data_IF_156544549154
#
_entry.id   IF_156544549154
#
_cell.length_a   1.000
_cell.length_b   1.000
_cell.length_c   1.000
_cell.angle_alpha   90.00
_cell.angle_beta   90.00
_cell.angle_gamma   90.00
#
_symmetry.space_group_name_H-M   'P 1'
#
loop_
_entity.id
_entity.type
_entity.pdbx_description
1 polymer ?
#
# COMPACT_ATOMS: atom_id res chain seq x y z
N UNK A 1 21.90 -19.04 -11.35
CA UNK A 1 22.86 -17.81 -10.70
C UNK A 1 22.29 -17.20 -9.51
N UNK A 2 23.34 -17.31 -8.33
CA UNK A 2 22.90 -17.14 -7.33
C UNK A 2 21.67 -17.25 -6.34
N UNK A 3 21.17 -18.53 -5.91
CA UNK A 3 20.27 -19.01 -4.84
C UNK A 3 21.29 -18.40 -3.48
N UNK A 4 22.04 -17.81 -2.97
CA UNK A 4 23.18 -17.10 -2.16
C UNK A 4 22.87 -16.17 -1.15
N UNK A 5 21.96 -15.33 -1.32
CA UNK A 5 21.92 -14.47 -0.15
C UNK A 5 20.91 -13.64 0.62
N UNK A 6 20.21 -14.08 0.80
CA UNK A 6 19.16 -13.79 1.23
C UNK A 6 19.53 -13.61 3.02
N UNK A 7 19.53 -15.27 3.33
CA UNK A 7 19.92 -15.01 5.34
C UNK A 7 21.43 -14.08 5.60
N UNK A 8 22.18 -14.28 4.43
CA UNK A 8 23.56 -14.08 4.92
C UNK A 8 23.15 -11.67 4.54
N UNK A 9 22.29 -11.46 3.78
CA UNK A 9 22.00 -10.17 3.14
C UNK A 9 21.42 -9.43 4.55
N UNK A 10 20.08 -10.33 5.28
CA UNK A 10 19.64 -10.10 7.00
C UNK A 10 20.63 -10.26 7.75
N UNK A 11 21.91 -10.94 7.57
CA UNK A 11 22.72 -10.71 8.90
C UNK A 11 23.20 -9.44 8.72
N UNK A 12 22.82 -8.56 7.90
CA UNK A 12 23.61 -7.19 7.92
C UNK A 12 22.55 -6.45 8.56
N UNK A 13 21.78 -6.66 9.10
CA UNK A 13 20.49 -5.95 9.97
C UNK A 13 21.40 -6.40 11.25
N UNK A 14 21.45 -5.43 11.88
CA UNK A 14 22.51 -5.35 13.40
C UNK A 14 21.13 -4.66 14.82
N UNK A 15 21.56 -4.89 15.58
CA UNK A 15 20.96 -4.29 16.80
C UNK A 15 20.87 -3.06 16.59
N UNK A 16 19.81 -2.08 17.03
CA UNK A 16 19.31 -0.59 16.77
C UNK A 16 19.35 -0.45 15.69
N UNK A 17 19.16 -1.40 14.31
CA UNK A 17 18.79 -0.55 13.21
C UNK A 17 17.60 -0.19 12.94
N UNK A 18 17.63 0.85 12.15
CA UNK A 18 15.75 1.17 11.78
C UNK A 18 15.58 0.49 10.69
N UNK A 19 14.31 -0.70 10.29
CA UNK A 19 14.17 -1.50 9.48
C UNK A 19 12.62 -0.67 8.78
N UNK A 20 12.57 -0.59 7.58
CA UNK A 20 11.26 -0.35 6.51
C UNK A 20 10.80 -1.26 6.30
N UNK A 21 9.40 -1.55 6.65
CA UNK A 21 8.70 -3.13 5.93
C UNK A 21 7.99 -2.53 4.67
N UNK A 22 7.58 -3.20 3.64
CA UNK A 22 6.87 -2.89 2.61
C UNK A 22 4.92 -3.07 3.42
N UNK A 23 4.55 -2.10 3.02
CA UNK A 23 3.02 -1.63 3.67
C UNK A 23 2.09 -2.98 2.42
N UNK A 24 0.57 -2.34 3.80
CA UNK A 24 -0.60 -3.32 2.97
C UNK A 24 -0.37 -4.76 2.21
N UNK A 25 -0.93 -4.92 0.73
CA UNK A 25 -0.58 -6.24 0.21
C UNK A 25 0.68 -6.53 -0.18
N UNK A 26 1.81 -5.58 -0.22
CA UNK A 26 2.93 -5.63 -0.25
C UNK A 26 4.11 -6.18 0.71
N UNK A 27 3.40 -6.43 2.10
CA UNK A 27 3.97 -6.95 3.02
C UNK A 27 4.61 -8.40 2.80
N UNK A 28 6.44 -8.31 3.00
CA UNK A 28 7.02 -9.58 2.55
C UNK A 28 7.04 -10.75 3.92
N UNK A 29 5.58 -11.04 3.93
CA UNK A 29 5.67 -12.33 4.45
C UNK A 29 6.89 -13.03 5.59
N UNK A 30 6.81 -13.54 4.47
CA UNK A 30 8.32 -14.56 4.28
C UNK A 30 9.73 -13.75 4.57
N UNK A 31 9.89 -12.83 4.82
CA UNK A 31 11.21 -12.19 5.01
C UNK A 31 11.37 -11.99 6.08
N UNK A 32 9.86 -11.34 6.70
CA UNK A 32 9.76 -10.61 8.07
C UNK A 32 9.71 -12.10 9.23
N UNK A 33 9.31 -13.38 8.37
CA UNK A 33 9.29 -14.55 9.37
C UNK A 33 11.03 -14.94 9.44
N UNK A 34 11.74 -14.43 8.12
CA UNK A 34 13.35 -14.95 8.65
C UNK A 34 13.84 -13.83 9.13
N UNK A 35 13.46 -12.87 9.32
CA UNK A 35 13.76 -11.86 10.12
C UNK A 35 13.82 -12.14 11.76
N UNK A 36 12.65 -12.30 11.71
CA UNK A 36 11.83 -12.05 13.61
C UNK A 36 12.62 -13.94 14.11
N UNK A 37 13.24 -14.89 12.76
CA UNK A 37 14.09 -15.77 13.32
C UNK A 37 14.71 -15.91 14.13
N UNK A 38 15.90 -14.11 13.78
CA UNK A 38 17.06 -13.87 14.33
C UNK A 38 16.47 -12.90 15.33
N UNK A 39 15.39 -13.13 16.16
CA UNK A 39 15.42 -12.40 17.79
C UNK A 39 16.18 -12.98 18.64
N UNK A 40 16.44 -13.86 18.60
CA UNK A 40 17.96 -14.06 19.72
C UNK A 40 18.73 -13.53 19.59
N UNK A 41 19.52 -12.55 18.40
CA UNK A 41 20.42 -12.41 18.37
C UNK A 41 20.09 -10.99 17.76
N UNK A 42 19.34 -10.15 18.44
CA UNK A 42 18.95 -8.96 17.67
C UNK A 42 18.52 -7.99 18.82
N UNK A 43 18.76 -7.07 19.16
CA UNK A 43 18.10 -5.94 20.29
C UNK A 43 17.56 -4.75 19.85
N UNK A 44 16.18 -4.29 20.09
CA UNK A 44 16.26 -2.95 19.83
C UNK A 44 16.26 -2.59 18.63
N UNK A 45 15.45 -3.57 17.82
CA UNK A 45 15.49 -3.24 15.68
C UNK A 45 14.12 -2.46 15.84
N UNK A 46 14.08 -1.37 15.13
CA UNK A 46 13.00 -0.28 15.05
C UNK A 46 12.47 -0.58 13.70
N UNK A 47 11.17 -1.35 13.38
CA UNK A 47 10.45 -1.48 12.29
C UNK A 47 9.25 -0.63 11.99
N UNK A 48 9.39 -0.04 10.84
CA UNK A 48 8.43 1.24 10.38
C UNK A 48 7.86 0.71 9.30
N UNK A 49 6.73 1.05 9.48
CA UNK A 49 5.82 0.78 7.79
C UNK A 49 4.55 1.39 8.05
N UNK A 50 3.82 1.66 6.40
CA UNK A 50 2.18 2.03 7.18
C UNK A 50 1.36 0.80 6.44
N UNK A 51 0.11 0.61 7.48
CA UNK A 51 -0.73 -0.53 7.37
C UNK A 51 -0.60 -1.67 7.31
N UNK A 52 0.39 -2.50 7.53
CA UNK A 52 0.99 -3.33 7.40
C UNK A 52 -0.35 -4.26 7.74
N UNK A 53 -0.35 -5.31 6.83
CA UNK A 53 -1.53 -7.07 7.09
C UNK A 53 -1.45 -7.43 8.04
N UNK A 54 -0.13 -7.92 7.72
CA UNK A 54 0.41 -8.92 8.68
C UNK A 54 1.73 -8.50 9.45
N UNK A 55 1.89 -8.57 11.07
CA UNK A 55 2.61 -7.80 11.75
C UNK A 55 2.99 -8.88 12.99
N UNK A 56 4.21 -9.80 12.40
CA UNK A 56 4.70 -10.61 13.51
C UNK A 56 5.67 -10.39 14.68
N UNK A 57 6.11 -9.11 14.31
CA UNK A 57 6.98 -8.26 15.41
C UNK A 57 6.32 -7.48 16.71
N UNK A 58 4.97 -7.34 16.08
CA UNK A 58 3.84 -7.21 17.48
C UNK A 58 4.01 -7.87 18.83
N UNK A 59 4.45 -9.27 18.12
CA UNK A 59 4.21 -10.53 19.64
C UNK A 59 4.84 -10.26 20.81
N UNK A 60 4.16 -10.34 21.92
CA UNK A 60 5.27 -9.70 23.03
C UNK A 60 6.56 -10.41 23.35
N UNK A 61 6.45 -12.26 22.63
CA UNK A 61 7.73 -12.88 22.78
C UNK A 61 8.87 -11.85 21.56
N UNK A 62 8.59 -10.83 21.17
CA UNK A 62 9.92 -10.31 20.24
C UNK A 62 9.79 -8.62 20.95
N UNK A 63 9.76 -8.36 21.87
CA UNK A 63 9.87 -7.12 22.56
C UNK A 63 10.92 -6.90 22.83
N UNK A 64 12.04 -7.76 23.04
CA UNK A 64 13.28 -7.12 23.42
C UNK A 64 14.15 -7.44 22.29
N UNK A 65 13.86 -7.35 21.21
CA UNK A 65 14.40 -7.72 19.85
C UNK A 65 14.17 -6.52 18.39
N UNK A 66 12.58 -6.52 18.97
CA UNK A 66 12.05 -5.61 18.29
C UNK A 66 10.98 -4.47 18.60
N UNK A 67 11.13 -3.16 17.85
CA UNK A 67 9.71 -2.68 18.51
C UNK A 67 9.33 -2.17 17.16
N UNK A 68 7.73 -2.37 16.53
CA UNK A 68 6.88 -1.43 15.93
C UNK A 68 6.67 -0.13 16.30
N UNK A 69 7.39 0.88 15.18
CA UNK A 69 7.23 2.30 15.04
C UNK A 69 6.17 2.41 14.09
N UNK A 70 5.29 2.31 13.71
CA UNK A 70 4.09 2.71 12.70
C UNK A 70 3.56 4.20 12.16
N UNK A 71 3.60 3.81 10.87
CA UNK A 71 2.96 5.76 10.59
C UNK A 71 1.06 5.39 10.23
N UNK A 72 1.12 4.04 10.48
CA UNK A 72 -0.32 3.98 10.80
C UNK A 72 -1.12 2.79 11.35
N UNK A 73 -1.99 3.23 12.20
CA UNK A 73 -2.55 2.64 13.57
C UNK A 73 -3.59 1.21 13.47
N UNK A 74 -3.07 0.45 12.14
CA UNK A 74 -3.84 -0.80 11.70
C UNK A 74 -4.11 -1.19 12.47
N UNK A 75 -4.98 -2.59 12.13
CA UNK A 75 -5.70 -3.55 13.03
C UNK A 75 -4.29 -4.30 14.04
N UNK A 76 -3.63 -4.99 12.97
CA UNK A 76 -2.14 -5.83 13.16
C UNK A 76 -1.33 -4.90 13.57
N UNK A 77 -1.26 -3.34 14.14
CA UNK A 77 -0.20 -2.61 15.05
C UNK A 77 -0.68 -2.32 16.88
N UNK A 78 -2.83 -2.31 16.31
CA UNK A 78 -3.51 -1.59 17.69
C UNK A 78 -3.06 -2.48 19.08
N UNK A 79 -2.90 -4.00 18.67
CA UNK A 79 -2.75 -4.43 20.18
C UNK A 79 -0.62 -4.35 20.44
N UNK A 80 -0.26 -4.22 19.58
CA UNK A 80 1.11 -4.05 19.98
C UNK A 80 1.18 -2.78 20.47
N UNK A 81 0.83 -1.63 20.47
CA UNK A 81 0.28 -0.33 20.84
C UNK A 81 -0.36 -0.63 22.54
N UNK A 82 -0.99 -1.24 22.64
CA UNK A 82 -1.85 -1.32 24.21
C UNK A 82 -0.89 -2.15 25.15
N UNK A 83 -0.15 -3.45 24.23
CA UNK A 83 0.68 -4.08 24.90
C UNK A 83 2.20 -3.50 25.26
N UNK A 84 3.06 -2.38 24.22
CA UNK A 84 3.71 -1.50 25.05
C UNK A 84 4.71 -2.04 23.80
N UNK A 85 4.84 -2.70 22.74
CA UNK A 85 5.45 -3.31 22.18
C UNK A 85 5.32 -2.64 20.55
N UNK A 86 4.76 -1.82 20.21
CA UNK A 86 4.47 -0.96 18.96
C UNK A 86 4.14 0.76 19.79
N UNK A 87 4.67 1.69 18.42
CA UNK A 87 3.84 2.82 18.78
C UNK A 87 3.57 3.17 17.21
N UNK A 88 3.01 4.89 17.16
CA UNK A 88 2.56 5.08 16.30
C UNK A 88 2.86 6.74 16.09
N UNK A 89 3.65 7.05 14.89
CA UNK A 89 3.88 8.64 14.75
C UNK A 89 2.58 9.16 14.13
N UNK A 90 2.16 10.29 14.24
CA UNK A 90 1.04 10.84 13.82
C UNK A 90 1.63 11.58 12.53
N UNK A 91 1.20 11.28 11.47
CA UNK A 91 1.49 12.08 10.46
C UNK A 91 0.71 12.15 9.19
N UNK A 92 0.58 13.14 8.54
CA UNK A 92 -0.52 13.03 7.28
C UNK A 92 0.41 11.84 5.91
N UNK A 93 -0.23 11.10 5.53
CA UNK A 93 0.12 10.11 4.31
C UNK A 93 1.42 10.57 3.35
N UNK A 94 0.63 11.78 2.73
CA UNK A 94 1.72 12.55 2.17
C UNK A 94 3.26 13.37 2.73
N UNK A 95 2.83 13.30 3.81
CA UNK A 95 4.11 13.74 4.26
C UNK A 95 5.14 12.72 4.35
N UNK A 96 5.06 11.36 5.05
CA UNK A 96 5.74 10.28 5.55
C UNK A 96 6.91 10.07 4.29
N UNK A 97 7.04 10.71 2.94
CA UNK A 97 8.38 10.73 2.22
C UNK A 97 8.89 11.20 2.83
N UNK A 98 9.09 12.72 3.36
CA UNK A 98 9.55 13.61 4.11
C UNK A 98 10.70 12.70 5.12
N UNK A 99 10.25 12.08 5.91
CA UNK A 99 10.92 11.74 7.20
C UNK A 99 11.95 10.72 6.64
N UNK A 100 11.56 10.21 5.52
CA UNK A 100 12.91 9.64 4.76
C UNK A 100 13.81 10.54 3.81
N UNK A 101 13.50 11.09 3.15
CA UNK A 101 14.26 11.97 2.15
C UNK A 101 15.06 13.18 2.79
N UNK A 102 14.59 13.72 3.74
CA UNK A 102 15.09 14.69 4.46
C UNK A 102 16.09 14.46 5.79
N UNK A 103 16.02 12.98 6.44
CA UNK A 103 17.06 11.99 6.68
C UNK A 103 16.60 12.35 8.15
N UNK A 104 15.26 12.66 8.25
CA UNK A 104 14.56 12.52 9.84
C UNK A 104 14.93 11.50 10.75
N UNK A 105 14.51 10.13 9.78
CA UNK A 105 13.81 8.86 10.42
C UNK A 105 15.24 8.36 9.33
N UNK A 106 16.48 7.79 9.22
CA UNK A 106 17.34 7.49 8.39
C UNK A 106 16.94 6.30 8.54
N UNK A 107 17.11 5.33 7.12
CA UNK A 107 17.01 4.14 6.82
C UNK A 107 17.93 2.86 6.91
N UNK A 108 18.17 2.24 7.95
CA UNK A 108 19.41 1.08 7.54
C UNK A 108 18.96 0.06 6.71
N UNK A 109 18.06 -0.26 6.76
CA UNK A 109 17.42 -1.35 5.80
C UNK A 109 16.07 -1.41 5.03
N UNK A 110 15.46 -1.72 3.71
CA UNK A 110 14.06 -2.09 3.77
C UNK A 110 14.10 -3.35 3.32
N UNK A 111 12.70 -3.99 4.05
CA UNK A 111 12.48 -5.23 3.32
C UNK A 111 11.27 -5.19 2.45
N UNK A 112 11.32 -5.52 1.38
CA UNK A 112 10.38 -5.47 -0.11
C UNK A 112 10.09 -6.65 -0.48
N UNK A 113 8.55 -6.53 -1.28
CA UNK A 113 8.29 -7.86 -2.15
C UNK A 113 7.87 -7.06 -3.46
N UNK A 114 8.45 -8.18 -4.55
CA UNK A 114 8.42 -7.32 -5.79
C UNK A 114 7.94 -8.47 -6.53
N UNK A 115 7.80 -8.45 -8.04
CA UNK A 115 7.33 -9.02 -8.98
C UNK A 115 8.64 -9.53 -9.68
N UNK A 116 8.59 -10.43 -10.17
CA UNK A 116 10.01 -11.26 -10.85
C UNK A 116 10.43 -9.88 -11.83
N UNK A 117 11.37 -9.85 -12.03
CA UNK A 117 12.30 -9.13 -13.00
C UNK A 117 11.97 -9.32 -14.54
N UNK A 118 11.89 -8.25 -15.53
CA UNK A 118 11.51 -8.43 -16.57
C UNK A 118 12.63 -8.53 -17.25
N UNK A 119 13.05 -8.66 -18.62
CA UNK A 119 13.82 -8.36 -19.20
C UNK A 119 15.31 -7.26 -19.75
N UNK A 120 14.84 -6.52 -19.10
CA UNK A 120 15.19 -5.41 -18.60
C UNK A 120 16.10 -5.38 -17.13
N UNK A 121 16.23 -6.08 -16.50
CA UNK A 121 16.09 -6.56 -14.92
C UNK A 121 15.40 -5.39 -14.00
N UNK A 122 14.00 -5.12 -14.60
CA UNK A 122 13.21 -4.45 -13.63
C UNK A 122 12.06 -5.18 -12.89
N UNK A 123 12.15 -4.86 -11.81
CA UNK A 123 10.91 -5.29 -10.88
C UNK A 123 9.70 -4.53 -10.63
N UNK A 124 8.86 -4.96 -10.20
CA UNK A 124 7.75 -3.90 -9.45
C UNK A 124 7.21 -4.53 -8.24
N UNK A 125 7.03 -3.25 -7.63
CA UNK A 125 6.94 -3.10 -6.24
C UNK A 125 5.01 -3.54 -5.73
N UNK A 126 4.51 -3.40 -7.45
CA UNK A 126 3.06 -3.54 -7.38
C UNK A 126 2.26 -3.35 -6.91
N UNK A 127 1.61 -3.94 -5.47
CA UNK A 127 0.03 -3.31 -5.12
C UNK A 127 0.40 -2.36 -3.99
N UNK A 128 2.07 -2.08 -4.08
CA UNK A 128 2.11 -1.01 -2.93
C UNK A 128 3.34 -0.15 -3.24
N UNK A 129 2.78 1.13 -3.11
CA UNK A 129 3.96 2.49 -3.67
C UNK A 129 3.91 3.44 -2.71
N UNK A 130 3.27 4.13 -1.80
CA UNK A 130 2.84 4.41 -0.66
C UNK A 130 4.00 5.26 -0.38
N UNK A 131 4.25 4.49 0.92
CA UNK A 131 5.81 5.30 1.95
C UNK A 131 6.47 4.57 1.24
N UNK A 132 6.71 3.16 0.36
CA UNK A 132 7.40 1.69 0.30
C UNK A 132 8.48 2.58 -0.64
N UNK A 133 8.05 3.42 -1.97
CA UNK A 133 8.77 4.06 -2.87
C UNK A 133 9.98 5.18 -2.14
N UNK A 134 9.59 5.91 -1.03
CA UNK A 134 10.74 6.67 -0.57
C UNK A 134 11.66 5.85 0.40
N UNK A 135 11.26 4.78 0.92
CA UNK A 135 11.42 3.82 1.44
C UNK A 135 13.41 3.23 0.73
N UNK A 136 13.16 2.64 -0.81
CA UNK A 136 13.61 2.27 -1.57
C UNK A 136 14.38 3.39 -1.95
N UNK A 137 14.10 4.58 -2.02
CA UNK A 137 15.15 5.61 -2.15
C UNK A 137 16.26 5.82 -1.56
N UNK A 138 15.79 5.72 -0.06
CA UNK A 138 16.96 6.19 0.77
C UNK A 138 17.47 5.00 1.76
N UNK A 139 16.74 3.76 2.05
CA UNK A 139 17.26 2.62 3.09
C UNK A 139 18.80 2.77 2.15
N UNK A 140 19.77 2.01 3.36
CA UNK A 140 21.41 1.90 3.25
C UNK A 140 21.21 0.52 2.37
N UNK A 141 20.12 -0.84 2.55
CA UNK A 141 20.22 -1.93 2.41
C UNK A 141 18.56 -2.09 1.64
N UNK A 142 18.31 -2.97 0.75
CA UNK A 142 17.46 -2.97 0.49
C UNK A 142 17.07 -4.65 -0.09
N UNK A 143 16.19 -5.47 0.98
CA UNK A 143 16.06 -6.67 0.83
C UNK A 143 15.15 -7.27 -0.10
N UNK A 144 15.04 -7.83 -0.74
CA UNK A 144 13.82 -8.14 -1.71
C UNK A 144 13.17 -9.25 -1.24
N UNK A 145 11.97 -9.72 -1.18
CA UNK A 145 11.32 -11.05 -1.71
C UNK A 145 10.53 -10.91 -3.23
N UNK A 146 11.41 -11.91 -4.07
CA UNK A 146 10.45 -11.83 -5.64
C UNK A 146 9.69 -13.14 -5.53
N UNK A 147 8.21 -12.10 -5.75
CA UNK A 147 7.15 -13.88 -5.64
C UNK A 147 6.56 -12.97 -7.14
N UNK A 148 6.15 -14.64 -7.41
CA UNK A 148 5.25 -14.60 -8.96
C UNK A 148 4.13 -14.13 -8.73
N UNK A 149 3.65 -13.93 -7.60
CA UNK A 149 1.91 -13.56 -7.44
C UNK A 149 1.98 -12.10 -7.33
N UNK A 150 3.41 -10.94 -7.19
CA UNK A 150 3.40 -10.01 -7.63
C UNK A 150 2.88 -9.16 -8.43
N UNK A 151 1.86 -8.70 -8.73
CA UNK A 151 1.49 -8.29 -10.05
C UNK A 151 2.57 -7.16 -10.65
N UNK A 152 2.70 -6.95 -11.82
CA UNK A 152 3.48 -6.12 -12.75
C UNK A 152 3.23 -4.66 -12.71
N UNK A 153 2.45 -4.04 -11.59
CA UNK A 153 1.43 -2.52 -11.95
C UNK A 153 2.46 -1.75 -12.66
N UNK A 154 1.64 -1.20 -13.61
CA UNK A 154 2.57 0.45 -13.83
C UNK A 154 2.87 1.57 -13.30
N UNK A 155 3.87 2.57 -13.17
CA UNK A 155 4.00 3.58 -12.55
C UNK A 155 5.32 3.65 -11.78
N UNK A 156 5.15 4.70 -10.59
CA UNK A 156 6.49 4.45 -9.69
C UNK A 156 6.87 3.48 -8.98
N UNK A 157 6.41 2.12 -9.47
CA UNK A 157 6.26 0.78 -8.80
C UNK A 157 8.14 0.05 -9.20
N UNK A 158 8.80 0.53 -10.06
CA UNK A 158 9.71 -0.15 -10.71
C UNK A 158 11.18 -0.03 -9.96
N UNK A 159 11.72 -1.12 -9.98
CA UNK A 159 12.61 -0.91 -8.71
C UNK A 159 13.65 -1.99 -9.43
N UNK A 160 15.00 -1.38 -10.34
CA UNK A 160 16.14 -2.35 -11.31
C UNK A 160 16.81 -3.43 -10.74
N UNK A 161 16.99 -4.52 -10.33
CA UNK A 161 17.33 -5.71 -9.99
C UNK A 161 18.79 -4.94 -8.91
N UNK A 162 20.01 -4.03 -9.38
CA UNK A 162 21.08 -3.50 -9.46
C UNK A 162 21.16 -2.40 -8.01
N UNK A 163 19.56 -2.54 -7.98
CA UNK A 163 19.13 -1.52 -6.51
C UNK A 163 18.72 -2.44 -4.84
N UNK A 164 18.67 -3.61 -5.47
CA UNK A 164 18.70 -4.84 -4.00
C UNK A 164 20.05 -5.35 -4.31
N UNK A 165 20.59 -5.01 -2.78
CA UNK A 165 21.29 -5.75 -2.15
C UNK A 165 21.69 -7.46 -2.03
N UNK A 166 20.25 -7.88 -1.43
CA UNK A 166 19.99 -9.38 -1.26
C UNK A 166 18.89 -9.78 -1.69
N UNK A 167 17.99 -10.76 -2.06
CA UNK A 167 17.09 -11.10 -2.45
C UNK A 167 16.34 -12.83 -2.01
N UNK A 168 15.27 -13.13 -1.88
CA UNK A 168 15.06 -14.19 -1.96
C UNK A 168 14.12 -14.52 -2.84
N UNK A 169 13.90 -15.84 -3.90
CA UNK A 169 12.59 -15.83 -4.89
C UNK A 169 11.96 -16.93 -3.85
N UNK A 170 10.44 -16.00 -3.17
CA UNK A 170 9.62 -17.05 -2.54
C UNK A 170 8.63 -16.69 -2.93
N UNK A 171 7.48 -17.51 -3.56
CA UNK A 171 5.91 -17.60 -3.81
C UNK A 171 5.02 -17.75 -2.93
N UNK A 172 4.54 -16.91 -2.23
CA UNK A 172 2.99 -17.06 -1.59
C UNK A 172 2.24 -16.35 -2.07
N UNK A 173 0.12 -16.76 -1.87
CA UNK A 173 -0.39 -15.54 -1.86
C UNK A 173 -0.40 -14.16 -1.13
N UNK A 174 -0.48 -13.36 -2.06
CA UNK A 174 -0.66 -12.27 -1.11
C UNK A 174 -1.99 -12.11 -0.68
N UNK A 175 -1.83 -10.88 0.49
CA UNK A 175 -2.98 -11.08 1.40
C UNK A 175 -4.04 -10.20 0.54
N UNK A 176 -5.38 -10.83 0.59
CA UNK A 176 -6.98 -10.82 0.21
C UNK A 176 -7.72 -9.63 0.95
N UNK A 177 -8.44 -9.30 0.65
CA UNK A 177 -9.27 -8.73 1.66
C UNK A 177 -10.90 -8.52 0.92
N UNK A 178 -11.78 -8.77 1.41
CA UNK A 178 -13.08 -9.22 0.69
C UNK A 178 -14.05 -8.21 1.68
N UNK A 179 -14.53 -6.99 1.39
CA UNK A 179 -15.53 -6.45 2.24
C UNK A 179 -16.75 -6.67 1.74
N UNK A 180 -17.30 -7.25 0.54
CA UNK A 180 -18.59 -7.57 0.14
C UNK A 180 -18.93 -8.47 1.19
N UNK A 181 -18.56 -9.12 2.07
CA UNK A 181 -18.99 -9.70 3.31
C UNK A 181 -19.66 -9.60 4.52
N UNK A 182 -19.48 -8.22 4.39
CA UNK A 182 -19.59 -7.07 5.41
C UNK A 182 -20.95 -6.13 5.13
N UNK A 183 -21.41 -6.19 4.01
CA UNK A 183 -22.48 -5.25 3.48
C UNK A 183 -23.68 -5.16 4.26
N UNK A 184 -24.21 -4.14 5.09
CA UNK A 184 -25.35 -3.95 6.07
C UNK A 184 -26.33 -3.34 5.10
N UNK A 185 -27.58 -3.18 5.30
CA UNK A 185 -28.68 -2.42 4.40
C UNK A 185 -28.65 -0.96 5.13
N UNK A 186 -27.91 -0.60 6.36
CA UNK A 186 -27.38 0.92 6.14
C UNK A 186 -25.89 1.19 5.52
N UNK A 187 -25.41 0.15 5.67
CA UNK A 187 -24.37 1.01 3.94
C UNK A 187 -24.95 0.98 2.68
N UNK A 188 -26.18 0.58 2.05
CA UNK A 188 -26.63 0.88 0.50
C UNK A 188 -27.14 1.85 0.93
N UNK A 189 -28.17 2.08 2.13
CA UNK A 189 -28.86 3.29 2.19
C UNK A 189 -27.64 4.50 1.88
N UNK A 190 -26.42 4.68 2.83
CA UNK A 190 -25.24 5.49 2.61
C UNK A 190 -24.61 5.41 1.09
N UNK A 191 -24.57 4.48 0.51
CA UNK A 191 -23.79 4.07 -0.73
C UNK A 191 -24.51 5.02 -1.93
N UNK A 192 -26.14 4.65 -1.90
CA UNK A 192 -26.93 5.69 -2.85
C UNK A 192 -27.05 6.84 -2.65
N UNK A 193 -27.49 7.33 -1.16
CA UNK A 193 -27.15 8.96 -0.88
C UNK A 193 -25.90 9.33 -1.31
N UNK A 194 -24.69 9.22 -1.36
CA UNK A 194 -23.57 9.53 -1.60
C UNK A 194 -23.47 9.48 -3.34
N UNK A 195 -23.55 8.06 -4.10
CA UNK A 195 -24.35 8.44 -5.22
C UNK A 195 -25.01 9.71 -6.06
N UNK A 196 -25.78 9.60 -5.61
CA UNK A 196 -27.07 11.11 -5.20
C UNK A 196 -26.15 12.31 -5.27
N UNK A 197 -24.86 12.36 -4.71
CA UNK A 197 -24.48 13.79 -5.07
C UNK A 197 -22.97 13.68 -5.96
N UNK A 198 -23.05 12.57 -6.58
CA UNK A 198 -22.15 12.64 -7.38
C UNK A 198 -22.09 12.60 -9.30
N UNK A 199 -21.72 13.67 -9.88
CA UNK A 199 -22.11 13.97 -11.05
C UNK A 199 -21.37 12.84 -12.00
N UNK A 200 -21.97 12.89 -13.43
CA UNK A 200 -21.19 12.44 -14.85
C UNK A 200 -19.88 13.43 -14.35
N UNK A 201 -19.05 12.25 -15.37
CA UNK A 201 -17.36 13.22 -15.29
C UNK A 201 -16.96 13.69 -14.23
N UNK A 202 -17.46 13.26 -12.73
CA UNK A 202 -16.60 13.32 -11.50
C UNK A 202 -15.34 12.53 -11.35
N UNK A 203 -14.25 13.15 -10.61
CA UNK A 203 -13.11 12.60 -10.71
C UNK A 203 -13.51 11.67 -8.39
N UNK A 204 -12.58 10.38 -8.62
CA UNK A 204 -13.07 9.68 -7.37
C UNK A 204 -11.89 9.62 -7.17
N UNK A 205 -11.42 9.87 -4.73
CA UNK A 205 -11.48 9.54 -4.15
C UNK A 205 -12.28 8.74 -3.20
N UNK A 206 -11.70 7.19 -2.99
CA UNK A 206 -12.72 6.34 -1.74
C UNK A 206 -11.59 5.80 -1.21
N UNK A 207 -12.59 5.47 0.54
CA UNK A 207 -11.36 4.20 0.90
C UNK A 207 -11.85 3.18 0.90
N UNK A 208 -11.24 1.96 1.99
CA UNK A 208 -11.42 1.23 2.19
C UNK A 208 -13.21 0.28 2.65
N UNK A 209 -13.46 -0.30 2.06
CA UNK A 209 -14.89 -0.83 3.02
C UNK A 209 -16.71 -0.86 2.79
N UNK A 210 -16.92 -1.74 3.34
CA UNK A 210 -18.62 -1.86 2.80
C UNK A 210 -19.28 -0.69 2.22
N UNK A 211 -19.01 0.96 2.92
CA UNK A 211 -19.56 2.09 2.49
C UNK A 211 -19.19 2.32 1.36
N UNK A 212 -17.58 2.10 0.66
CA UNK A 212 -17.30 2.73 -0.41
C UNK A 212 -17.67 1.80 -1.41
N UNK A 213 -17.30 0.11 -1.35
CA UNK A 213 -18.09 -0.47 -2.02
C UNK A 213 -19.03 -0.46 -2.60
N UNK A 214 -20.95 -0.19 -1.75
CA UNK A 214 -21.81 -0.06 -1.76
C UNK A 214 -22.02 1.91 -2.66
N UNK A 215 -21.00 2.43 -2.45
CA UNK A 215 -21.20 3.84 -3.28
C UNK A 215 -20.56 3.50 -5.16
N UNK A 216 -19.62 2.60 -5.15
CA UNK A 216 -18.78 1.86 -6.11
C UNK A 216 -20.05 1.56 -6.96
N UNK A 217 -21.00 0.44 -6.58
CA UNK A 217 -22.00 -0.04 -6.50
C UNK A 217 -22.94 0.76 -6.83
N UNK A 218 -23.11 1.50 -6.40
CA UNK A 218 -24.49 2.98 -7.10
C UNK A 218 -23.72 3.86 -7.56
N UNK A 219 -22.68 3.48 -8.33
CA UNK A 219 -22.52 4.71 -9.56
C UNK A 219 -22.55 3.96 -11.19
N UNK A 220 -22.85 2.30 -10.73
CA UNK A 220 -23.03 1.46 -12.20
C UNK A 220 -23.21 2.40 -13.43
N UNK A 221 -24.36 3.44 -13.18
CA UNK A 221 -25.02 3.85 -14.32
C UNK A 221 -24.79 5.56 -14.68
N UNK A 222 -23.87 5.53 -13.48
CA UNK A 222 -22.46 7.21 -13.94
C UNK A 222 -22.08 6.99 -15.40
N UNK A 223 -21.78 8.13 -15.53
CA UNK A 223 -20.52 8.08 -16.98
C UNK A 223 -19.78 8.72 -16.74
N UNK A 224 -18.54 8.51 -17.49
CA UNK A 224 -17.17 9.28 -17.90
C UNK A 224 -16.61 9.78 -16.27
N UNK A 225 -16.71 8.22 -15.73
CA UNK A 225 -16.17 8.82 -13.77
C UNK A 225 -14.61 8.92 -14.21
N UNK A 226 -14.15 9.22 -13.03
CA UNK A 226 -12.64 9.34 -13.83
C UNK A 226 -11.92 8.76 -12.16
N UNK A 227 -10.54 8.12 -11.87
CA UNK A 227 -10.11 7.43 -10.34
C UNK A 227 -8.96 8.24 -10.54
N UNK A 228 -8.53 9.10 -9.28
CA UNK A 228 -7.58 9.58 -8.28
C UNK A 228 -7.43 9.45 -7.04
N UNK A 229 -6.77 8.57 -6.56
CA UNK A 229 -7.61 8.37 -5.42
C UNK A 229 -6.15 7.38 -4.51
N UNK A 230 -6.29 7.52 -3.21
CA UNK A 230 -4.86 6.70 -2.81
C UNK A 230 -5.10 5.40 -2.71
N UNK A 231 -6.20 4.89 -2.97
CA UNK A 231 -6.41 3.45 -3.12
C UNK A 231 -7.36 2.82 -3.96
N UNK A 232 -7.12 1.80 -4.78
CA UNK A 232 -8.28 1.20 -5.14
C UNK A 232 -8.90 -0.59 -5.05
N UNK A 233 -10.01 -1.05 -5.54
CA UNK A 233 -10.51 -2.43 -4.51
C UNK A 233 -11.19 -2.38 -6.23
N UNK A 234 -11.86 -4.15 -5.46
CA UNK A 234 -12.47 -4.92 -6.53
C UNK A 234 -13.97 -3.73 -7.29
N UNK A 235 -14.28 -2.95 -6.69
CA UNK A 235 -15.25 -2.16 -6.89
C UNK A 235 -15.27 -0.99 -8.20
N UNK A 236 -13.81 -0.36 -7.58
CA UNK A 236 -13.28 0.10 -8.80
C UNK A 236 -13.06 -0.14 -10.48
N UNK A 237 -12.36 -1.76 -9.95
CA UNK A 237 -12.61 -2.25 -11.48
C UNK A 237 -13.41 -3.10 -11.88
N UNK A 238 -14.54 -3.46 -11.29
CA UNK A 238 -15.71 -3.62 -11.74
C UNK A 238 -16.61 -2.39 -12.49
N UNK A 239 -16.18 -1.05 -12.41
CA UNK A 239 -17.10 -0.08 -12.96
C UNK A 239 -15.61 0.37 -14.00
N UNK A 240 -14.45 -0.32 -14.11
CA UNK A 240 -13.58 0.13 -15.07
C UNK A 240 -14.19 -0.89 -16.41
N UNK A 241 -14.48 -2.06 -15.92
CA UNK A 241 -14.65 -3.21 -16.76
C UNK A 241 -16.28 -2.71 -17.22
N UNK A 242 -16.96 -2.13 -16.76
CA UNK A 242 -18.01 -2.11 -17.37
C UNK A 242 -18.00 -0.27 -18.14
N UNK A 243 -17.02 0.43 -18.32
CA UNK A 243 -16.68 1.23 -18.74
C UNK A 243 -17.41 2.57 -18.48
N UNK A 244 -17.43 2.71 -16.95
CA UNK A 244 -18.15 3.41 -16.31
C UNK A 244 -16.75 4.69 -15.66
N UNK A 245 -15.76 4.23 -15.61
CA UNK A 245 -14.26 5.02 -15.42
C UNK A 245 -13.43 4.50 -16.39
N UNK A 246 -14.10 6.51 -16.92
CA UNK A 246 -13.17 6.40 -18.50
C UNK A 246 -11.82 7.19 -17.80
N UNK A 247 -11.64 8.07 -17.41
CA UNK A 247 -10.64 8.38 -16.81
C UNK A 247 -10.41 10.04 -18.03
N UNK A 248 -11.35 9.90 -18.45
CA UNK A 248 -11.22 10.68 -19.87
C UNK A 248 -10.78 12.67 -19.65
N UNK A 249 -11.39 12.93 -18.19
CA UNK A 249 -11.23 14.27 -18.09
C UNK A 249 -10.44 14.52 -17.18
N UNK A 250 -9.74 13.34 -16.41
CA UNK A 250 -8.32 14.04 -15.97
C UNK A 250 -7.64 14.90 -16.52
N UNK A 251 -6.96 15.66 -15.75
CA UNK A 251 -5.86 16.66 -16.12
C UNK A 251 -4.83 16.14 -15.85
N UNK A 252 -4.59 15.21 -14.82
CA UNK A 252 -3.15 14.66 -14.86
C UNK A 252 -3.39 12.59 -14.59
N UNK A 253 -2.57 12.32 -15.90
CA UNK A 253 -2.92 11.23 -16.52
C UNK A 253 -4.19 10.66 -17.15
N UNK A 254 -4.51 11.27 -17.94
CA UNK A 254 -6.03 11.41 -18.56
C UNK A 254 -5.99 9.86 -18.97
N UNK A 255 -7.00 9.36 -18.92
CA UNK A 255 -7.15 7.48 -19.74
C UNK A 255 -6.81 6.60 -18.56
N UNK A 256 -6.39 6.77 -17.52
CA UNK A 256 -5.19 6.18 -16.39
C UNK A 256 -6.72 6.32 -15.18
N UNK A 257 -6.48 5.32 -14.24
CA UNK A 257 -6.58 5.31 -12.85
C UNK A 257 -5.41 5.38 -12.48
N UNK A 258 -5.13 6.38 -11.07
CA UNK A 258 -4.11 6.44 -10.51
C UNK A 258 -4.73 6.26 -9.18
N UNK A 259 -3.45 5.63 -8.57
CA UNK A 259 -3.55 4.80 -6.96
C UNK A 259 -1.93 5.16 -6.70
N UNK A 260 -1.95 4.91 -5.20
CA UNK A 260 -0.78 4.70 -4.43
C UNK A 260 -0.54 3.65 -4.32
N UNK A 261 -1.90 2.81 -3.79
CA UNK A 261 -1.86 1.04 -3.27
C UNK A 261 -3.32 0.58 -3.83
N UNK A 262 -3.43 -0.72 -3.39
CA UNK A 262 -3.93 -1.98 -4.52
C UNK A 262 -4.45 -2.61 -3.41
N UNK A 263 -5.70 -2.34 -2.72
CA UNK A 263 -6.14 -3.80 -1.64
C UNK A 263 -7.35 -4.06 -1.76
N UNK A 264 -7.52 -5.68 -2.34
CA UNK A 264 -9.08 -6.31 -2.44
C UNK A 264 -8.63 -7.68 -2.86
N UNK A 265 -9.45 -8.39 -3.51
CA UNK A 265 -9.45 -10.23 -3.72
C UNK A 265 -7.99 -10.27 -4.78
N UNK A 266 -7.92 -11.46 -5.08
CA UNK A 266 -6.95 -11.74 -6.07
C UNK A 266 -7.91 -11.43 -7.90
N UNK A 267 -8.83 -10.89 -7.54
CA UNK A 267 -9.74 -10.42 -8.35
C UNK A 267 -8.97 -8.85 -9.38
N UNK A 268 -8.71 -8.00 -8.12
CA UNK A 268 -7.97 -6.76 -8.43
C UNK A 268 -6.23 -6.73 -8.68
N UNK A 269 -6.07 -8.03 -8.63
CA UNK A 269 -4.65 -8.03 -8.55
C UNK A 269 -4.16 -9.02 -10.00
N UNK A 270 -5.03 -9.83 -10.48
CA UNK A 270 -4.95 -10.04 -11.60
C UNK A 270 -5.47 -8.81 -12.92
N UNK A 271 -6.38 -8.08 -12.13
CA UNK A 271 -6.61 -6.77 -13.46
C UNK A 271 -5.68 -6.14 -13.47
N UNK A 272 -4.82 -5.27 -12.46
CA UNK A 272 -3.49 -4.72 -12.31
C UNK A 272 -2.65 -4.92 -12.98
N UNK A 273 -2.28 -6.43 -12.97
CA UNK A 273 -0.95 -7.29 -13.39
C UNK A 273 -0.98 -6.24 -15.08
N UNK A 274 0.52 -5.69 -15.60
CA UNK A 274 0.44 -5.46 -16.57
C UNK A 274 -0.71 -4.25 -17.08
N UNK A 275 -1.39 -4.07 -16.40
CA UNK A 275 -2.61 -3.11 -17.01
C UNK A 275 -2.22 -1.56 -17.23
N UNK A 276 -1.73 -1.22 -18.51
CA UNK A 276 -1.48 0.25 -18.74
C UNK A 276 -2.38 1.67 -18.19
N UNK A 277 -3.47 1.28 -18.28
CA UNK A 277 -4.75 1.64 -17.86
C UNK A 277 -4.57 2.32 -16.01
N UNK A 278 -3.69 1.56 -15.71
CA UNK A 278 -3.67 1.44 -14.03
C UNK A 278 -2.18 1.91 -13.64
N UNK A 279 -2.05 2.83 -13.09
CA UNK A 279 -0.89 3.61 -12.40
C UNK A 279 -0.82 3.64 -10.69
N UNK A 280 0.08 3.03 -10.51
CA UNK A 280 0.40 3.19 -8.85
C UNK A 280 1.65 4.36 -8.67
N UNK A 281 1.19 5.28 -8.18
CA UNK A 281 2.52 6.66 -8.16
C UNK A 281 2.73 6.70 -6.47
N UNK A 282 3.50 7.41 -6.34
CA UNK A 282 4.15 8.29 -5.33
C UNK A 282 3.19 8.94 -4.21
N UNK A 283 3.16 8.52 -3.00
CA UNK A 283 1.93 9.09 -2.06
C UNK A 283 2.69 10.35 -2.24
N UNK A 284 3.52 11.41 -2.11
CA UNK A 284 3.83 12.48 -2.01
C UNK A 284 3.07 13.17 -3.62
N UNK A 285 2.35 12.68 -4.76
CA UNK A 285 2.05 12.99 -5.63
C UNK A 285 0.43 12.65 -5.53
N UNK A 286 0.19 11.12 -5.36
CA UNK A 286 -1.45 11.01 -4.97
C UNK A 286 -2.22 11.78 -3.89
N UNK A 287 -1.50 11.78 -2.92
CA UNK A 287 -2.55 12.79 -1.28
C UNK A 287 -1.99 14.18 -1.57
N UNK A 288 -1.12 14.77 -2.05
CA UNK A 288 -0.78 16.49 -2.35
C UNK A 288 -1.83 16.64 -2.69
N UNK A 289 -2.65 18.00 -1.98
CA UNK A 289 -3.61 18.78 -2.24
C UNK A 289 -3.77 19.87 -3.52
N UNK A 290 -2.54 20.05 -3.96
CA UNK A 290 -1.63 20.79 -4.79
C UNK A 290 -1.93 20.10 -6.06
N UNK A 291 -1.39 18.92 -6.05
CA UNK A 291 -2.24 17.72 -7.38
C UNK A 291 -3.69 17.26 -7.52
N UNK A 292 -4.05 17.32 -6.09
CA UNK A 292 -5.58 16.39 -6.53
C UNK A 292 -6.42 17.95 -6.82
N UNK A 293 -6.23 18.74 -6.19
CA UNK A 293 -7.31 19.99 -6.97
C UNK A 293 -7.16 20.58 -8.46
N UNK A 294 -6.05 19.51 -8.75
CA UNK A 294 -6.30 19.27 -10.48
C UNK A 294 -7.26 18.93 -11.24
N UNK A 295 -7.63 17.83 -10.72
CA UNK A 295 -8.44 17.21 -11.12
C UNK A 295 -9.95 18.21 -10.76
N UNK A 296 -10.90 17.73 -12.26
CA UNK A 296 -12.39 18.34 -12.25
C UNK A 296 -12.92 17.37 -11.28
N UNK A 297 -14.02 18.09 -10.91
CA UNK A 297 -15.26 18.00 -10.21
C UNK A 297 -14.71 16.52 -9.30
N UNK A 298 -13.93 16.84 -8.58
CA UNK A 298 -13.08 16.05 -7.65
C UNK A 298 -14.21 15.57 -6.42
N UNK A 299 -14.60 14.26 -6.01
CA UNK A 299 -15.31 13.65 -5.03
C UNK A 299 -14.77 12.98 -4.20
N UNK A 300 -14.05 13.39 -3.15
CA UNK A 300 -13.59 12.52 -1.63
C UNK A 300 -14.38 12.13 -1.09
N UNK A 301 -14.95 10.59 -0.50
CA UNK A 301 -15.30 9.94 -0.09
C UNK A 301 -14.82 9.36 0.92
N UNK A 302 -14.56 9.54 2.25
CA UNK A 302 -14.42 9.27 3.09
C UNK A 302 -15.47 8.75 4.82
N UNK A 303 -14.75 7.83 5.60
CA UNK A 303 -15.79 7.24 6.57
C UNK A 303 -15.17 7.94 7.94
N UNK A 304 -15.37 8.33 8.63
CA UNK A 304 -15.42 8.75 10.38
C UNK A 304 -15.90 7.58 11.07
N UNK A 305 -15.09 7.38 12.48
CA UNK A 305 -15.50 6.34 13.68
C UNK A 305 -16.55 7.39 14.26
N UNK A 306 -16.42 9.22 14.44
CA UNK A 306 -17.38 9.95 15.12
C UNK A 306 -17.29 10.83 14.85
N UNK A 307 -18.76 12.04 14.72
CA UNK A 307 -18.65 13.42 14.08
C UNK A 307 -19.63 13.65 15.23
N UNK A 308 -18.76 15.45 15.71
CA UNK A 308 -19.81 16.05 17.03
C UNK A 308 -21.03 16.71 16.05
N UNK A 309 -21.04 17.59 16.93
CA UNK A 309 -22.36 18.44 16.74
C UNK A 309 -21.32 20.02 15.90
N UNK A 310 -20.13 19.86 15.88
CA UNK A 310 -19.64 21.03 14.93
C UNK A 310 -19.00 20.81 13.53
#
# INVERSE_FOLDING_TARGET
MATTLIDKGLSLIKSGSRVFVHGCSGTPQYLNRLLAKRANELQRVEIMGALPLDNIYTDPKLKDSFFVNSLFASASVRSGIANGTASYIPIFLSETPRLFDENILPLDAALIQVSPPDKHGYCSLGTSVEVTRAAVRNAKKIFAQINRNMPRVHGDTFVHMNKIDAYVEYDEPLVEVDYSKEISDIDRIIGKRVAELVDNGSTLQMGIGGIPDCVLKSLEDHKDLSIASEMISDGVVSLMEKGVVTNRYKTFHPGATTCTFILGTRKVYDFVNDNPNVLALDIGITNDPAQIRRNPKMCAINAAIEVDLT
#
